data_IF_010762633837
#
_entry.id   IF_010762633837
#
_cell.length_a   1.000
_cell.length_b   1.000
_cell.length_c   1.000
_cell.angle_alpha   90.00
_cell.angle_beta   90.00
_cell.angle_gamma   90.00
#
_symmetry.space_group_name_H-M   'P 1'
#
loop_
_entity.id
_entity.type
_entity.pdbx_description
1 polymer ?
#
# COMPACT_ATOMS: atom_id res chain seq x y z
N UNK A 1 41.90 6.79 -3.35
CA UNK A 1 40.93 5.72 -3.80
C UNK A 1 39.74 5.69 -2.33
N UNK A 2 38.51 5.50 -2.60
CA UNK A 2 37.70 6.21 -1.35
C UNK A 2 36.85 4.35 -1.31
N UNK A 3 37.52 3.97 -0.11
CA UNK A 3 36.97 2.17 0.42
C UNK A 3 35.68 2.47 0.94
N UNK A 4 34.52 2.26 0.59
CA UNK A 4 33.66 1.85 1.49
C UNK A 4 33.34 0.80 2.22
N UNK A 5 33.08 1.64 3.54
CA UNK A 5 32.95 0.91 4.70
C UNK A 5 31.48 0.55 5.47
N UNK A 6 30.61 -0.62 4.92
CA UNK A 6 29.62 -0.94 4.93
C UNK A 6 29.46 -1.76 6.16
N UNK A 7 29.49 -0.92 7.98
CA UNK A 7 29.16 -1.83 8.85
C UNK A 7 27.40 -2.23 8.75
N UNK A 8 27.28 -2.31 10.02
CA UNK A 8 25.99 -2.90 10.55
C UNK A 8 24.50 -2.65 10.13
N UNK A 9 24.59 -1.39 8.96
CA UNK A 9 22.80 -0.98 8.38
C UNK A 9 22.99 -1.97 7.70
N UNK A 10 21.54 -2.30 7.74
CA UNK A 10 19.98 -2.84 7.48
C UNK A 10 20.19 -1.82 5.58
N UNK A 11 20.24 -2.40 5.11
CA UNK A 11 20.03 -1.52 3.68
C UNK A 11 18.71 -0.54 3.71
N UNK A 12 19.36 0.63 3.42
CA UNK A 12 18.63 1.69 3.42
C UNK A 12 17.33 1.61 2.26
N UNK A 13 17.62 0.65 1.06
CA UNK A 13 16.84 0.41 -0.19
C UNK A 13 16.37 -0.96 -0.15
N UNK A 14 15.21 -0.45 -0.75
CA UNK A 14 14.35 -2.08 -0.91
C UNK A 14 14.42 -2.02 -2.35
N UNK A 15 15.09 -3.84 -2.10
CA UNK A 15 15.77 -3.62 -3.56
C UNK A 15 14.63 -3.44 -4.99
N UNK A 16 15.08 -3.07 -5.79
CA UNK A 16 14.26 -2.59 -7.19
C UNK A 16 14.35 -3.78 -8.02
N UNK A 17 14.62 -5.42 -7.57
CA UNK A 17 14.09 -6.21 -8.21
C UNK A 17 12.66 -7.09 -8.60
N UNK A 18 11.88 -6.17 -7.56
CA UNK A 18 10.68 -6.14 -8.00
C UNK A 18 9.63 -5.49 -9.05
N UNK A 19 10.61 -5.50 -10.16
CA UNK A 19 10.07 -5.47 -11.47
C UNK A 19 9.12 -6.35 -11.68
N UNK A 20 7.87 -5.98 -11.97
CA UNK A 20 7.24 -6.86 -12.17
C UNK A 20 6.39 -7.56 -10.77
N UNK A 21 5.38 -6.98 -9.46
CA UNK A 21 5.10 -7.50 -8.49
C UNK A 21 4.01 -8.08 -9.09
N UNK A 22 4.38 -9.80 -9.67
CA UNK A 22 2.96 -11.07 -9.72
C UNK A 22 2.55 -11.04 -8.86
N UNK A 23 1.37 -10.76 -9.24
CA UNK A 23 0.02 -11.06 -8.49
C UNK A 23 0.31 -12.27 -7.76
N UNK A 24 0.32 -12.93 -6.31
CA UNK A 24 1.32 -14.08 -5.86
C UNK A 24 -0.26 -15.29 -6.62
N UNK A 25 0.57 -16.13 -7.40
CA UNK A 25 0.22 -17.25 -7.57
C UNK A 25 -0.73 -18.28 -6.81
N UNK A 26 -1.11 -17.91 -5.51
CA UNK A 26 -1.76 -18.53 -4.45
C UNK A 26 -2.58 -18.02 -3.10
N UNK A 27 -2.84 -18.73 -2.37
CA UNK A 27 -3.95 -17.70 -1.61
C UNK A 27 -3.06 -16.81 -1.03
N UNK A 28 -4.46 -15.88 -1.16
CA UNK A 28 -4.22 -14.28 -1.03
C UNK A 28 -3.60 -14.14 0.87
N UNK A 29 -2.21 -13.41 1.13
CA UNK A 29 -1.92 -13.35 2.66
C UNK A 29 -2.64 -12.96 3.14
N UNK A 30 -3.07 -12.92 4.74
CA UNK A 30 -3.73 -12.92 5.54
C UNK A 30 -3.53 -10.94 5.89
N UNK A 31 -4.58 -10.16 6.48
CA UNK A 31 -4.69 -8.97 6.38
C UNK A 31 -4.39 -7.86 5.22
N UNK A 32 -3.72 -6.31 5.36
CA UNK A 32 -2.91 -5.76 4.89
C UNK A 32 -2.99 -5.75 3.42
N UNK A 33 -1.86 -6.89 3.65
CA UNK A 33 -1.14 -7.04 2.41
C UNK A 33 -1.90 -8.35 1.52
N UNK A 34 -3.00 -8.95 1.49
CA UNK A 34 -3.98 -9.40 0.54
C UNK A 34 -4.71 -8.92 0.02
N UNK A 35 -4.90 -7.57 0.86
CA UNK A 35 -5.81 -7.08 0.13
C UNK A 35 -6.00 -6.27 -0.74
N UNK A 36 -6.95 -6.30 -2.30
CA UNK A 36 -6.90 -5.74 -3.46
C UNK A 36 -7.61 -4.25 -2.76
N UNK A 37 -7.01 -3.13 -3.39
CA UNK A 37 -7.63 -1.05 -3.22
C UNK A 37 -8.88 -1.61 -3.38
N UNK A 38 -9.37 -2.27 -4.24
CA UNK A 38 -10.47 -2.16 -5.37
C UNK A 38 -11.61 -2.27 -3.89
N UNK A 39 -11.28 -3.69 -3.08
CA UNK A 39 -12.06 -4.18 -1.85
C UNK A 39 -11.94 -3.45 -0.78
N UNK A 40 -10.96 -2.51 -0.67
CA UNK A 40 -11.02 -1.40 0.75
C UNK A 40 -11.80 -0.25 0.48
N UNK A 41 -12.85 -0.70 2.00
CA UNK A 41 -13.86 0.36 2.79
C UNK A 41 -13.02 1.14 3.31
N UNK A 42 -12.74 2.13 3.59
CA UNK A 42 -12.85 3.00 4.28
C UNK A 42 -13.81 3.70 5.44
N UNK A 43 -13.32 3.43 6.33
CA UNK A 43 -14.31 3.44 7.60
C UNK A 43 -13.69 4.25 9.24
N UNK A 44 -12.76 5.22 8.65
CA UNK A 44 -12.04 6.16 10.14
C UNK A 44 -10.67 6.70 9.29
N UNK A 45 -10.59 7.95 10.06
CA UNK A 45 -9.41 8.54 9.73
C UNK A 45 -9.06 9.29 10.75
N UNK A 46 -8.03 8.91 11.84
CA UNK A 46 -7.74 9.71 12.99
C UNK A 46 -6.48 10.25 12.85
N UNK A 47 -6.02 11.52 13.19
CA UNK A 47 -4.83 12.10 13.19
C UNK A 47 -4.73 11.70 15.15
N UNK A 48 -2.68 11.16 14.89
CA UNK A 48 -1.77 10.67 15.88
C UNK A 48 -0.96 11.45 15.40
N UNK A 49 -0.45 11.57 17.23
CA UNK A 49 0.92 12.54 17.34
C UNK A 49 2.21 12.19 15.86
N UNK A 50 1.98 10.80 15.53
CA UNK A 50 2.90 10.60 14.78
C UNK A 50 2.21 10.30 12.89
N UNK A 51 1.01 11.24 12.46
CA UNK A 51 0.17 11.80 11.87
C UNK A 51 -0.82 11.06 11.40
N UNK A 52 -1.30 10.71 10.47
CA UNK A 52 -2.75 10.29 10.12
C UNK A 52 -2.66 8.66 9.86
N UNK A 53 -3.86 8.02 10.33
CA UNK A 53 -3.47 6.80 10.01
C UNK A 53 -4.98 6.63 9.92
N UNK A 54 -5.42 5.51 9.17
CA UNK A 54 -6.56 5.08 8.02
C UNK A 54 -7.57 4.05 9.15
N UNK A 55 -8.52 3.84 8.96
CA UNK A 55 -9.32 2.29 9.83
C UNK A 55 -9.95 2.33 8.12
N UNK A 56 -9.79 1.15 7.53
CA UNK A 56 -10.19 0.27 6.37
C UNK A 56 -10.48 -2.02 6.98
N UNK A 57 -11.86 -1.78 6.36
CA UNK A 57 -12.34 -2.84 6.17
C UNK A 57 -11.77 -3.79 4.89
N UNK A 58 -12.15 -5.21 4.71
CA UNK A 58 -12.06 -5.75 3.01
C UNK A 58 -13.66 -6.16 3.05
N UNK A 59 -14.35 -5.62 2.06
CA UNK A 59 -15.78 -6.13 1.70
C UNK A 59 -15.72 -7.84 1.72
N UNK A 60 -14.83 -8.19 1.84
CA UNK A 60 -15.29 -10.21 2.09
C UNK A 60 -15.07 -10.28 3.46
N UNK A 61 -13.93 -10.09 3.79
CA UNK A 61 -13.45 -10.36 5.15
C UNK A 61 -13.75 -10.07 6.64
N UNK A 62 -14.39 -8.76 6.35
CA UNK A 62 -15.31 -8.25 7.26
C UNK A 62 -14.09 -7.85 8.88
N UNK A 63 -13.41 -8.12 8.55
CA UNK A 63 -11.96 -7.42 9.65
C UNK A 63 -11.82 -5.69 9.33
N UNK A 64 -11.26 -5.10 10.46
CA UNK A 64 -10.91 -4.17 10.31
C UNK A 64 -9.51 -3.93 10.49
N UNK A 65 -8.84 -3.15 9.90
CA UNK A 65 -7.11 -3.09 9.89
C UNK A 65 -6.86 -1.32 9.89
N UNK A 66 -5.87 -1.41 10.31
CA UNK A 66 -5.55 0.37 10.34
C UNK A 66 -3.91 -0.20 9.62
N UNK A 67 -4.17 1.51 9.10
CA UNK A 67 -3.44 1.53 7.66
C UNK A 67 -2.52 2.66 7.97
N UNK A 68 -1.40 2.96 7.74
CA UNK A 68 -0.41 4.08 7.22
C UNK A 68 -0.04 4.16 5.92
N UNK A 69 0.72 5.45 5.54
CA UNK A 69 1.41 6.08 4.29
C UNK A 69 2.98 4.85 4.39
N UNK A 70 2.69 4.40 3.16
CA UNK A 70 4.05 3.73 2.93
C UNK A 70 3.43 2.05 3.10
N UNK A 71 2.00 1.30 3.89
CA UNK A 71 1.78 0.31 3.83
C UNK A 71 1.56 -0.29 2.68
N UNK A 72 1.39 -1.81 2.54
CA UNK A 72 1.54 -2.46 1.06
C UNK A 72 0.15 -3.02 0.75
N UNK A 73 -0.75 -3.19 0.07
CA UNK A 73 -2.06 -3.91 -0.30
C UNK A 73 -1.38 -5.14 -1.10
N UNK A 74 -2.00 -5.68 -1.72
CA UNK A 74 -1.86 -6.89 -2.51
C UNK A 74 -1.34 -6.68 -3.89
N UNK A 75 -2.29 -5.26 -4.59
CA UNK A 75 -2.03 -5.03 -5.77
C UNK A 75 -1.53 -3.17 -5.71
N UNK A 76 -0.95 -2.75 -4.52
CA UNK A 76 -0.70 -1.49 -4.39
C UNK A 76 0.29 -0.89 -3.17
N UNK A 77 0.02 0.40 -2.77
CA UNK A 77 0.64 0.83 -1.60
C UNK A 77 -0.29 2.37 -1.47
N UNK A 78 -0.03 2.59 -0.23
CA UNK A 78 -0.48 3.90 0.68
C UNK A 78 0.39 4.99 0.21
N UNK A 79 -0.14 5.61 -0.59
CA UNK A 79 0.72 7.02 -0.80
C UNK A 79 0.83 8.04 -0.16
N UNK A 80 -0.63 8.29 0.55
CA UNK A 80 -0.93 9.55 1.34
C UNK A 80 -2.58 9.09 2.13
N UNK A 81 -2.60 9.71 3.10
CA UNK A 81 -3.40 9.86 4.11
C UNK A 81 -3.65 11.51 4.79
N UNK A 82 -4.91 11.89 4.00
CA UNK A 82 -5.23 13.17 4.79
C UNK A 82 -6.58 13.28 5.57
N UNK A 83 -6.65 14.45 5.97
CA UNK A 83 -8.37 14.56 6.65
C UNK A 83 -9.39 14.37 5.81
N UNK A 84 -10.00 13.16 5.48
CA UNK A 84 -11.48 12.74 5.15
C UNK A 84 -11.05 11.76 3.53
N UNK A 85 -10.03 11.69 3.69
CA UNK A 85 -9.33 10.62 2.11
C UNK A 85 -7.71 9.92 2.62
N UNK A 86 -7.79 8.43 1.66
CA UNK A 86 -6.91 7.77 0.93
C UNK A 86 -6.46 8.11 0.03
N UNK A 87 -5.36 8.06 -0.13
CA UNK A 87 -4.39 7.59 -1.85
C UNK A 87 -3.98 6.51 -2.27
N UNK A 88 -4.19 5.82 -2.95
CA UNK A 88 -3.10 4.36 -3.27
C UNK A 88 -2.68 4.77 -4.10
N UNK A 89 -1.64 4.35 -4.60
CA UNK A 89 -1.23 3.51 -5.91
C UNK A 89 -1.32 2.18 -6.16
N UNK A 90 -2.11 2.10 -7.25
CA UNK A 90 -2.47 0.94 -7.72
C UNK A 90 -1.72 0.26 -8.85
N UNK A 91 -1.38 -0.76 -8.63
CA UNK A 91 -0.57 -1.74 -9.99
C UNK A 91 -1.68 -2.07 -10.97
N UNK A 92 -1.59 -1.17 -12.01
CA UNK A 92 -1.94 -2.23 -13.39
C UNK A 92 -1.59 -2.66 -14.14
N UNK A 93 -2.02 -4.36 -13.72
CA UNK A 93 -1.80 -5.48 -14.90
C UNK A 93 -1.94 -5.32 -16.32
N UNK A 94 -2.01 -4.25 -17.06
CA UNK A 94 -2.23 -4.00 -18.68
C UNK A 94 -0.67 -3.79 -19.75
N UNK A 95 -0.24 -4.64 -20.07
CA UNK A 95 1.40 -4.44 -21.00
C UNK A 95 0.78 -3.35 -21.74
N UNK A 96 0.32 -3.02 -22.52
CA UNK A 96 -0.56 -1.65 -23.44
C UNK A 96 0.01 -0.26 -22.52
N UNK A 97 -0.38 -0.39 -21.79
CA UNK A 97 0.08 0.74 -20.74
C UNK A 97 1.32 1.33 -20.25
N UNK A 98 1.42 2.59 -20.87
CA UNK A 98 2.96 3.31 -20.64
C UNK A 98 3.23 3.23 -18.96
N UNK A 99 1.95 3.55 -18.12
CA UNK A 99 2.19 3.82 -16.65
C UNK A 99 1.92 2.84 -16.36
N UNK A 100 2.33 1.75 -15.73
CA UNK A 100 1.86 0.76 -14.77
C UNK A 100 0.82 0.74 -13.75
N UNK A 101 0.52 1.72 -13.46
CA UNK A 101 -0.50 2.46 -11.90
C UNK A 101 -1.04 3.12 -12.71
N UNK A 102 -2.28 3.30 -11.40
CA UNK A 102 -2.80 4.58 -11.24
C UNK A 102 -3.13 4.93 -9.73
N UNK A 103 -3.80 6.02 -10.05
CA UNK A 103 -4.10 6.61 -8.53
C UNK A 103 -5.41 6.21 -8.16
N UNK A 104 -5.89 5.63 -6.81
CA UNK A 104 -7.37 5.43 -6.54
C UNK A 104 -7.36 6.07 -5.17
N UNK A 105 -8.31 7.27 -5.06
CA UNK A 105 -9.01 7.74 -3.80
C UNK A 105 -10.00 7.35 -2.77
N UNK A 106 -9.26 7.17 -2.08
CA UNK A 106 -11.03 6.33 -0.92
C UNK A 106 -11.43 7.76 -0.16
N UNK A 107 -12.88 8.25 -0.12
CA UNK A 107 -12.95 9.65 0.72
C UNK A 107 -13.99 8.45 1.75
N UNK A 108 -13.58 8.90 3.12
CA UNK A 108 -14.65 8.95 4.07
C UNK A 108 -15.85 9.43 4.14
N UNK A 109 -16.60 8.32 4.05
CA UNK A 109 -18.36 8.91 3.90
C UNK A 109 -18.67 9.61 2.49
N UNK A 110 -18.34 8.52 1.17
CA UNK A 110 -18.72 9.20 -0.13
C UNK A 110 -19.94 9.73 -0.26
#
# INVERSE_FOLDING_TARGET
GYTYDPGNRRDPFRSLIAGTRRVPTGPRPEGVAGMLIDEVILSGIFQTSQGFVAQVQSSERGKSYLIRVGDQLLDGDVIAIVRGEVVFKQIVSDPTVIKPFREVVKKLNP
#
